data_IF_391992722478
#
_entry.id   IF_391992722478
#
_cell.length_a   1.000
_cell.length_b   1.000
_cell.length_c   1.000
_cell.angle_alpha   90.00
_cell.angle_beta   90.00
_cell.angle_gamma   90.00
#
_symmetry.space_group_name_H-M   'P 1'
#
loop_
_entity.id
_entity.type
_entity.pdbx_description
1 polymer ?
#
# COMPACT_ATOMS: atom_id res chain seq x y z
N UNK A 1 -18.37 7.39 14.85
CA UNK A 1 -18.39 7.12 14.49
C UNK A 1 -17.32 7.19 14.25
N UNK A 2 -17.49 7.04 13.89
CA UNK A 2 -16.81 7.81 13.01
C UNK A 2 -16.03 6.91 12.51
N UNK A 3 -16.53 7.82 12.63
CA UNK A 3 -15.74 7.52 11.68
C UNK A 3 -14.31 7.86 11.28
N UNK A 4 -13.59 7.16 11.65
CA UNK A 4 -11.96 7.41 11.40
C UNK A 4 -11.57 6.73 10.49
N UNK A 5 -12.54 6.40 9.60
CA UNK A 5 -12.17 5.67 8.23
C UNK A 5 -12.25 7.44 7.24
N UNK A 6 -10.98 7.18 6.97
CA UNK A 6 -10.33 7.93 5.92
C UNK A 6 -11.75 7.65 4.55
N UNK A 7 -12.04 9.01 3.90
CA UNK A 7 -13.10 9.11 2.34
C UNK A 7 -12.53 9.59 1.43
N UNK A 8 -10.82 9.69 1.43
CA UNK A 8 -10.30 9.64 0.35
C UNK A 8 -10.31 8.15 -0.85
N UNK A 9 -10.73 8.73 -1.63
CA UNK A 9 -10.81 7.69 -2.97
C UNK A 9 -9.07 7.10 -3.58
N UNK A 10 -8.34 7.47 -2.98
CA UNK A 10 -6.94 7.39 -2.84
C UNK A 10 -6.55 6.22 -1.94
N UNK A 11 -7.30 6.00 -1.09
CA UNK A 11 -6.87 4.99 -0.35
C UNK A 11 -8.08 3.97 -0.09
N UNK A 12 -7.89 2.37 -0.10
CA UNK A 12 -9.06 1.93 -0.34
C UNK A 12 -8.58 0.19 0.58
N UNK A 13 -9.32 -0.65 0.71
CA UNK A 13 -9.31 -2.04 1.01
C UNK A 13 -8.77 -3.11 -0.21
N UNK A 14 -7.92 -3.59 -0.55
CA UNK A 14 -7.70 -4.91 -1.60
C UNK A 14 -8.22 -5.85 -1.04
N UNK A 15 -8.60 -7.12 -1.91
CA UNK A 15 -8.42 -8.76 -1.45
C UNK A 15 -7.48 -9.55 -2.75
N UNK A 16 -7.11 -10.38 -2.46
CA UNK A 16 -6.80 -11.82 -2.92
C UNK A 16 -7.90 -11.79 -4.48
N UNK A 17 -9.01 -11.76 -4.36
CA UNK A 17 -10.19 -12.03 -5.28
C UNK A 17 -10.75 -10.53 -6.39
N UNK A 18 -10.04 -9.45 -5.57
CA UNK A 18 -9.70 -8.07 -6.37
C UNK A 18 -8.77 -7.29 -6.81
N UNK A 19 -7.55 -7.81 -6.77
CA UNK A 19 -6.16 -7.56 -6.88
C UNK A 19 -6.03 -7.27 -8.13
N UNK A 20 -6.49 -8.01 -9.52
CA UNK A 20 -5.50 -7.68 -10.54
C UNK A 20 -6.12 -6.47 -10.57
N UNK A 21 -7.90 -6.16 -10.59
CA UNK A 21 -8.63 -5.09 -11.26
C UNK A 21 -7.74 -3.89 -10.78
N UNK A 22 -7.82 -4.17 -9.02
CA UNK A 22 -7.66 -2.90 -8.04
C UNK A 22 -6.34 -2.99 -8.22
N UNK A 23 -5.69 -3.16 -8.58
CA UNK A 23 -3.96 -3.19 -8.26
C UNK A 23 -3.00 -3.01 -9.70
N UNK A 24 -3.10 -3.93 -9.96
CA UNK A 24 -2.10 -4.28 -11.41
C UNK A 24 -2.68 -3.95 -12.85
N UNK A 25 -4.07 -3.42 -12.87
CA UNK A 25 -4.59 -3.11 -14.12
C UNK A 25 -5.00 -1.51 -13.63
N UNK A 26 -4.91 -1.34 -12.10
CA UNK A 26 -5.19 0.36 -11.91
C UNK A 26 -4.02 1.05 -12.08
N UNK A 27 -3.09 0.17 -11.81
CA UNK A 27 -1.15 0.84 -12.12
C UNK A 27 -0.98 1.43 -12.99
N UNK A 28 -1.63 1.25 -14.23
CA UNK A 28 -1.67 1.39 -15.88
C UNK A 28 -2.26 2.95 -15.57
N UNK A 29 -2.78 3.34 -14.79
CA UNK A 29 -3.34 5.08 -14.62
C UNK A 29 -2.38 5.30 -13.67
N UNK A 30 -2.04 4.95 -12.55
CA UNK A 30 -2.00 5.85 -11.38
C UNK A 30 -1.14 5.04 -10.72
N UNK A 31 0.20 5.08 -10.64
CA UNK A 31 0.85 4.49 -9.27
C UNK A 31 0.44 3.72 -8.15
N UNK A 32 0.49 2.85 -7.44
CA UNK A 32 -0.15 2.35 -6.28
C UNK A 32 0.68 1.72 -5.21
N UNK A 33 0.56 2.14 -4.29
CA UNK A 33 1.25 1.72 -3.53
C UNK A 33 0.54 0.33 -2.74
N UNK A 34 1.02 -0.78 -2.62
CA UNK A 34 0.30 -1.84 -1.50
C UNK A 34 0.85 -2.49 -0.42
N UNK A 35 -0.15 -1.80 0.35
CA UNK A 35 0.66 -2.05 1.98
C UNK A 35 -0.28 -3.06 2.71
N UNK A 36 0.85 -4.30 2.77
CA UNK A 36 0.50 -5.61 3.60
C UNK A 36 0.74 -5.54 5.22
N UNK A 37 -0.41 -5.81 5.18
CA UNK A 37 -0.33 -5.74 6.95
C UNK A 37 -0.93 -6.53 7.32
N UNK A 38 -1.23 -6.71 9.01
CA UNK A 38 -1.38 -7.31 9.51
C UNK A 38 -1.76 -6.01 11.12
N UNK A 39 -3.29 -6.79 11.46
CA UNK A 39 -3.69 -6.41 12.72
C UNK A 39 -3.04 -6.17 14.38
N UNK A 40 -2.15 -7.29 13.70
CA UNK A 40 -0.84 -7.78 15.36
C UNK A 40 0.73 -7.19 14.89
N UNK A 41 0.58 -6.51 13.92
CA UNK A 41 1.74 -6.04 13.72
C UNK A 41 1.55 -4.56 14.22
N UNK A 42 2.71 -3.99 15.34
CA UNK A 42 2.65 -2.76 15.74
C UNK A 42 3.07 -1.91 14.49
N UNK A 43 4.88 -2.52 13.69
CA UNK A 43 5.18 -1.63 13.07
C UNK A 43 4.31 -1.05 11.90
N UNK A 44 3.31 -2.23 11.21
CA UNK A 44 1.83 -1.96 10.42
C UNK A 44 1.10 -0.53 10.95
N UNK A 45 0.95 -1.03 12.43
CA UNK A 45 -0.11 0.62 13.03
C UNK A 45 0.79 1.71 12.99
N UNK A 46 2.14 1.84 13.44
CA UNK A 46 2.88 2.92 13.72
C UNK A 46 2.82 3.19 11.92
N UNK A 47 3.11 3.08 10.87
CA UNK A 47 3.07 3.45 9.30
C UNK A 47 1.65 3.89 9.02
N UNK A 48 1.05 3.09 9.10
CA UNK A 48 -0.41 3.26 9.02
C UNK A 48 -0.87 5.05 8.73
N UNK A 49 -0.44 5.85 9.68
CA UNK A 49 -1.18 6.92 9.56
C UNK A 49 0.08 7.90 8.92
N UNK A 50 1.09 7.48 8.41
CA UNK A 50 2.46 8.14 8.00
C UNK A 50 1.81 7.65 6.73
N UNK A 51 1.67 6.70 6.17
CA UNK A 51 1.15 6.37 4.28
C UNK A 51 -0.16 6.51 3.90
N UNK A 52 -0.85 7.01 5.41
CA UNK A 52 -1.77 8.10 4.69
C UNK A 52 -1.64 9.85 4.71
N UNK A 53 -0.59 9.99 5.31
CA UNK A 53 -0.44 11.86 5.15
C UNK A 53 0.10 11.58 4.17
N UNK A 54 1.38 11.03 3.66
CA UNK A 54 1.77 10.85 2.49
C UNK A 54 1.16 10.62 1.11
N UNK A 55 0.20 9.45 0.82
CA UNK A 55 -0.96 9.68 0.12
C UNK A 55 -2.16 11.06 -0.12
N UNK A 56 -2.50 11.78 0.90
CA UNK A 56 -2.99 12.78 0.99
C UNK A 56 -2.21 13.82 0.12
N UNK A 57 -0.86 13.80 0.97
CA UNK A 57 -0.16 15.18 0.48
C UNK A 57 0.45 14.66 -1.27
N UNK A 58 -0.07 13.55 -1.69
CA UNK A 58 0.33 13.24 -3.25
C UNK A 58 -0.77 13.69 -4.34
N UNK A 59 -2.01 14.16 -3.25
CA UNK A 59 -3.09 14.52 -4.02
C UNK A 59 -3.62 13.54 -5.45
N UNK A 60 -3.91 12.48 -5.13
CA UNK A 60 -4.33 11.94 -6.46
C UNK A 60 -3.29 11.12 -7.50
N UNK A 61 -1.72 11.95 -7.27
CA UNK A 61 -0.62 11.09 -7.82
C UNK A 61 -0.73 9.51 -7.93
N UNK A 62 -0.85 9.33 -6.53
CA UNK A 62 -0.46 7.82 -5.97
C UNK A 62 -1.38 7.66 -5.56
N UNK A 63 -1.85 6.48 -5.38
CA UNK A 63 -2.89 5.98 -4.52
C UNK A 63 -1.95 4.67 -3.77
N UNK A 64 -3.18 4.32 -2.72
CA UNK A 64 -2.95 3.10 -1.78
C UNK A 64 -4.08 2.27 -1.73
N UNK A 65 -3.47 0.69 -1.57
CA UNK A 65 -4.04 -0.29 -1.79
C UNK A 65 -3.55 -0.89 -0.18
N UNK A 66 -4.48 -1.48 0.77
CA UNK A 66 -4.37 -2.51 1.99
C UNK A 66 -5.16 -3.19 1.79
N UNK A 67 -4.06 -4.13 1.83
CA UNK A 67 -4.28 -5.59 2.09
C UNK A 67 -3.68 -6.42 3.20
N UNK A 68 -5.05 -6.78 3.86
CA UNK A 68 -4.34 -7.27 5.06
C UNK A 68 -4.56 -8.79 4.91
N UNK A 69 -3.41 -8.92 5.57
CA UNK A 69 -2.59 -10.16 4.91
C UNK A 69 -3.59 -11.75 5.52
N UNK A 70 -4.06 -11.33 6.82
CA UNK A 70 -4.88 -12.86 7.38
C UNK A 70 -6.39 -12.56 7.08
N UNK A 71 -6.95 -11.68 6.09
CA UNK A 71 -8.06 -11.96 5.64
C UNK A 71 -8.44 -12.86 4.49
N UNK A 72 -9.11 -13.62 4.60
CA UNK A 72 -9.57 -14.30 3.37
C UNK A 72 -8.20 -15.46 3.03
N UNK A 73 -8.20 -15.02 1.28
CA UNK A 73 -7.27 -15.29 0.75
C UNK A 73 -6.12 -14.82 0.41
N UNK A 74 -5.82 -13.44 1.57
CA UNK A 74 -4.91 -12.47 0.70
C UNK A 74 -3.37 -13.14 1.18
N UNK A 75 -3.33 -14.05 2.20
CA UNK A 75 -1.70 -14.38 2.79
C UNK A 75 -1.28 -14.78 1.04
N UNK A 76 -2.09 -15.29 0.39
CA UNK A 76 -1.54 -16.02 -0.66
C UNK A 76 -0.43 -15.08 -1.59
N UNK A 77 -0.99 -13.41 -1.59
CA UNK A 77 -0.18 -12.20 -2.39
C UNK A 77 0.70 -12.12 -1.51
N UNK A 78 1.06 -12.54 -0.19
CA UNK A 78 2.58 -12.13 0.71
C UNK A 78 3.03 -13.55 -0.41
N UNK A 79 2.86 -14.76 -0.53
CA UNK A 79 3.59 -15.88 -1.08
C UNK A 79 4.11 -15.52 -1.73
N UNK A 80 2.77 -15.11 -3.36
CA UNK A 80 3.55 -15.00 -4.51
C UNK A 80 4.69 -13.82 -4.72
N UNK A 81 4.47 -12.90 -3.85
CA UNK A 81 5.66 -11.70 -3.73
C UNK A 81 6.55 -11.96 -2.64
N UNK A 82 6.89 -12.90 -2.18
CA UNK A 82 7.90 -13.41 -1.42
C UNK A 82 8.39 -12.51 -0.21
N UNK A 83 7.44 -12.20 0.40
CA UNK A 83 7.16 -11.10 1.61
C UNK A 83 7.58 -12.31 2.69
N UNK A 84 8.59 -11.40 3.53
CA UNK A 84 9.38 -11.84 4.74
C UNK A 84 8.59 -11.57 6.09
N UNK A 85 8.32 -10.45 5.79
CA UNK A 85 7.93 -9.66 6.86
C UNK A 85 6.75 -8.43 6.70
N UNK A 86 6.31 -7.86 8.11
CA UNK A 86 5.29 -6.73 7.75
C UNK A 86 5.51 -5.51 8.09
N UNK A 87 5.53 -4.13 8.12
CA UNK A 87 4.83 -4.05 7.10
C UNK A 87 5.68 -4.64 5.70
N UNK A 88 4.95 -4.66 4.91
CA UNK A 88 5.88 -4.57 3.05
C UNK A 88 5.04 -3.69 2.24
N UNK A 89 5.83 -2.57 1.73
CA UNK A 89 4.78 -2.11 0.87
C UNK A 89 5.77 -2.07 -0.27
N UNK A 90 4.84 -1.92 -1.48
CA UNK A 90 5.05 -2.65 -2.87
C UNK A 90 4.34 -1.31 -3.58
N UNK A 91 5.37 -0.78 -4.64
CA UNK A 91 4.98 0.26 -5.65
C UNK A 91 4.88 -0.68 -6.95
N UNK A 92 3.71 -0.29 -7.58
CA UNK A 92 3.01 -0.88 -8.95
C UNK A 92 3.37 0.51 -9.87
N UNK A 93 4.05 0.09 -10.70
CA UNK A 93 3.09 1.46 -12.16
C UNK A 93 3.42 0.63 -13.38
N UNK A 94 2.17 0.90 -14.03
CA UNK A 94 2.35 0.02 -15.20
C UNK A 94 2.11 -0.96 -15.10
N UNK A 95 1.69 -1.82 -14.05
CA UNK A 95 1.55 -3.58 -13.88
C UNK A 95 2.66 -4.14 -13.30
N UNK A 96 3.42 -3.27 -13.41
CA UNK A 96 5.13 -4.20 -12.66
C UNK A 96 5.47 -3.89 -11.12
N UNK A 97 6.14 -3.92 -10.42
CA UNK A 97 6.70 -3.71 -9.06
C UNK A 97 7.92 -2.78 -9.56
N UNK A 98 7.96 -1.84 -9.30
CA UNK A 98 9.20 -0.97 -9.27
C UNK A 98 9.99 -1.06 -8.32
N UNK A 99 9.29 -1.25 -6.71
CA UNK A 99 10.20 -0.87 -5.62
C UNK A 99 9.62 -1.95 -4.44
N UNK A 100 10.48 -2.10 -3.41
CA UNK A 100 9.02 -2.34 -1.78
C UNK A 100 10.45 -1.33 -0.99
N UNK A 101 9.97 -1.38 0.41
CA UNK A 101 10.66 -1.27 1.75
C UNK A 101 9.92 -2.13 2.48
N UNK A 102 10.14 -2.71 3.64
CA UNK A 102 9.67 -3.34 4.94
C UNK A 102 10.39 -2.41 5.97
N UNK A 103 9.05 -2.78 7.00
CA UNK A 103 9.68 -1.89 8.07
C UNK A 103 8.38 -0.57 8.17
N UNK A 104 8.39 -0.32 9.68
CA UNK A 104 7.95 1.74 9.52
C UNK A 104 9.08 2.37 9.31
N UNK A 105 9.03 2.80 7.88
CA UNK A 105 9.79 3.79 7.89
C UNK A 105 9.28 5.24 8.47
N UNK A 106 10.65 6.19 8.52
CA UNK A 106 9.79 7.60 8.77
C UNK A 106 9.42 8.50 7.76
N UNK A 107 8.48 9.35 7.97
CA UNK A 107 7.82 9.79 6.48
C UNK A 107 8.89 10.67 5.54
N UNK A 108 9.91 11.03 6.18
CA UNK A 108 10.71 11.87 5.55
C UNK A 108 11.41 10.64 4.20
N UNK A 109 11.65 9.44 4.54
CA UNK A 109 11.65 8.15 3.67
C UNK A 109 10.79 7.70 2.49
N UNK A 110 9.11 7.82 3.33
CA UNK A 110 8.55 7.45 2.31
C UNK A 110 8.13 8.46 1.50
N UNK A 111 8.61 9.47 1.51
CA UNK A 111 8.31 10.53 0.45
C UNK A 111 9.37 10.51 -0.55
N UNK A 112 10.79 10.74 -0.34
CA UNK A 112 11.82 10.00 -1.24
C UNK A 112 11.86 8.80 -1.90
N UNK A 113 11.03 7.87 -1.35
CA UNK A 113 10.92 6.95 -1.74
C UNK A 113 9.83 7.04 -2.97
N UNK A 114 8.80 7.51 -2.51
CA UNK A 114 7.54 8.18 -3.70
C UNK A 114 8.49 9.36 -4.99
N UNK A 115 9.08 9.95 -4.68
CA UNK A 115 10.15 10.72 -5.59
C UNK A 115 11.06 10.16 -6.53
N UNK A 116 11.52 9.43 -5.97
CA UNK A 116 12.72 8.56 -7.00
C UNK A 116 11.14 7.97 -8.15
N UNK A 117 10.63 7.76 -8.49
CA UNK A 117 9.20 7.15 -9.06
C UNK A 117 8.11 7.83 -9.84
N UNK A 118 7.61 8.92 -9.04
CA UNK A 118 6.71 10.06 -9.18
C UNK A 118 7.09 11.31 -9.27
N UNK A 119 6.62 11.84 -10.65
CA UNK A 119 6.77 13.80 -10.48
C UNK A 119 5.74 14.05 -9.35
#
# INVERSE_FOLDING_TARGET
MHNQHTNSPDIFDVSFEDYDEKVIAASHEVPILVDLWADWCMPCLVIAPKLKALIEACEGRVRLAKLEVDAGENMRLAGKYKVRGFPTVILFIDGEEKARFHGAKPLTFLREFIDDYVD
#
